data_IF_064611567568
#
_entry.id   IF_064611567568
#
_cell.length_a   1.000
_cell.length_b   1.000
_cell.length_c   1.000
_cell.angle_alpha   90.00
_cell.angle_beta   90.00
_cell.angle_gamma   90.00
#
_symmetry.space_group_name_H-M   'P 1'
#
loop_
_entity.id
_entity.type
_entity.pdbx_description
1 polymer ?
#
# COMPACT_ATOMS: atom_id res chain seq x y z
N UNK A 1 16.59 -8.18 -2.86
CA UNK A 1 15.60 -8.21 -1.88
C UNK A 1 15.83 -7.72 -0.64
N UNK A 2 15.12 -6.93 0.19
CA UNK A 2 15.47 -6.81 1.75
C UNK A 2 15.41 -8.05 2.59
N UNK A 3 15.74 -7.77 3.66
CA UNK A 3 15.42 -9.01 4.55
C UNK A 3 14.26 -9.20 5.05
N UNK A 4 13.41 -7.45 5.39
CA UNK A 4 12.14 -7.42 5.07
C UNK A 4 11.12 -8.26 4.13
N UNK A 5 11.30 -7.79 3.18
CA UNK A 5 10.69 -8.39 2.07
C UNK A 5 10.59 -9.57 1.78
N UNK A 6 11.90 -10.70 2.45
CA UNK A 6 11.70 -12.33 2.07
C UNK A 6 10.94 -12.81 3.92
N UNK A 7 10.37 -12.06 4.79
CA UNK A 7 9.50 -12.51 5.50
C UNK A 7 8.45 -13.20 4.79
N UNK A 8 7.62 -12.12 3.85
CA UNK A 8 6.26 -12.28 3.21
C UNK A 8 6.45 -13.60 2.26
N UNK A 9 7.67 -14.02 2.43
CA UNK A 9 7.31 -15.11 1.89
C UNK A 9 7.47 -16.67 2.53
N UNK A 10 7.15 -16.64 3.94
CA UNK A 10 7.24 -17.15 5.61
C UNK A 10 5.46 -17.42 5.10
N UNK A 11 4.81 -18.50 5.03
CA UNK A 11 3.68 -19.14 5.37
C UNK A 11 3.09 -18.34 6.80
N UNK A 12 3.93 -19.35 8.04
CA UNK A 12 3.83 -18.48 9.06
C UNK A 12 3.32 -16.71 9.40
N UNK A 13 4.62 -16.31 8.67
CA UNK A 13 4.67 -15.19 8.98
C UNK A 13 3.29 -14.09 8.22
N UNK A 14 3.05 -15.23 6.53
CA UNK A 14 1.99 -13.90 6.22
C UNK A 14 0.29 -14.80 6.38
N UNK A 15 0.57 -15.77 7.05
CA UNK A 15 -1.09 -15.98 7.94
C UNK A 15 -1.13 -15.07 9.32
N UNK A 16 0.01 -14.62 9.66
CA UNK A 16 -0.31 -13.91 11.31
C UNK A 16 -0.52 -12.05 10.71
N UNK A 17 -0.10 -12.18 9.59
CA UNK A 17 0.36 -10.53 9.11
C UNK A 17 -0.62 -9.92 8.78
N UNK A 18 -2.16 -10.55 8.38
CA UNK A 18 -3.60 -9.64 8.39
C UNK A 18 -3.73 -9.14 9.43
N UNK A 19 -2.96 -9.12 11.02
CA UNK A 19 -3.69 -8.55 12.37
C UNK A 19 -2.15 -7.99 12.36
N UNK A 20 -1.29 -7.72 11.77
CA UNK A 20 -0.26 -6.34 12.15
C UNK A 20 -0.65 -4.89 11.92
N UNK A 21 -1.03 -4.80 10.47
CA UNK A 21 -1.17 -3.30 9.72
C UNK A 21 -2.13 -2.41 10.92
N UNK A 22 -3.22 -3.25 11.01
CA UNK A 22 -4.09 -2.45 12.19
C UNK A 22 -3.86 -1.67 13.41
N UNK A 23 -2.50 -2.60 13.60
CA UNK A 23 -2.33 -2.38 15.02
C UNK A 23 -0.82 -1.14 15.14
N UNK A 24 -0.68 -0.68 13.55
CA UNK A 24 0.60 -0.51 13.75
C UNK A 24 0.13 1.19 12.72
N UNK A 25 -0.33 0.65 12.25
CA UNK A 25 -1.14 2.48 11.27
C UNK A 25 -2.67 3.07 11.71
N UNK A 26 -2.84 3.94 12.55
CA UNK A 26 -3.68 4.98 12.77
C UNK A 26 -4.67 4.66 11.95
N UNK A 27 -5.80 4.66 12.17
CA UNK A 27 -6.87 4.62 11.37
C UNK A 27 -6.58 3.37 10.27
N UNK A 28 -6.32 2.55 10.34
CA UNK A 28 -6.31 1.43 9.33
C UNK A 28 -7.58 1.57 8.49
N UNK A 29 -8.98 1.05 9.03
CA UNK A 29 -9.77 0.78 8.72
C UNK A 29 -10.64 2.07 7.90
N UNK A 30 -10.44 3.17 8.49
CA UNK A 30 -11.12 4.66 7.89
C UNK A 30 -10.10 4.88 6.74
N UNK A 31 -9.09 4.62 6.45
CA UNK A 31 -7.75 4.55 5.50
C UNK A 31 -8.25 4.07 4.57
N UNK A 32 -8.85 3.09 4.37
CA UNK A 32 -9.57 2.01 3.10
C UNK A 32 -10.99 2.35 2.61
N UNK A 33 -11.67 2.80 3.77
CA UNK A 33 -13.01 3.88 3.02
C UNK A 33 -12.88 5.34 2.73
N UNK A 34 -11.66 6.02 2.69
CA UNK A 34 -10.93 7.31 2.13
C UNK A 34 -10.45 6.87 0.93
N UNK A 35 -9.90 5.88 0.50
CA UNK A 35 -9.27 5.46 -1.06
C UNK A 35 -10.59 4.99 -1.87
N UNK A 36 -11.45 4.00 -1.39
CA UNK A 36 -12.31 4.21 -1.98
C UNK A 36 -13.53 5.11 -2.03
N UNK A 37 -13.48 6.06 -1.31
CA UNK A 37 -14.30 7.33 -1.97
C UNK A 37 -13.51 8.08 -3.17
N UNK A 38 -12.16 8.24 -2.64
CA UNK A 38 -11.14 8.81 -4.13
C UNK A 38 -11.05 7.93 -5.00
N UNK A 39 -11.02 6.56 -5.29
CA UNK A 39 -11.95 6.19 -6.46
C UNK A 39 -12.92 6.25 -6.58
N UNK A 40 -13.91 6.44 -6.50
CA UNK A 40 -14.88 6.65 -7.09
C UNK A 40 -15.60 8.11 -7.26
N UNK A 41 -14.72 9.04 -7.04
CA UNK A 41 -14.78 10.14 -7.79
C UNK A 41 -14.57 10.44 -9.28
N UNK A 42 -13.82 9.52 -9.80
CA UNK A 42 -13.99 9.24 -11.39
C UNK A 42 -13.78 8.18 -12.09
N UNK A 43 -14.04 6.48 -11.16
CA UNK A 43 -13.81 5.65 -11.53
C UNK A 43 -15.48 5.23 -11.70
N UNK A 44 -15.94 4.56 -12.84
CA UNK A 44 -17.26 3.42 -13.41
C UNK A 44 -17.71 3.02 -11.67
N UNK A 45 -19.08 3.04 -11.79
CA UNK A 45 -19.82 2.04 -10.68
C UNK A 45 -19.27 0.27 -10.87
N UNK A 46 -18.55 0.29 -11.88
CA UNK A 46 -18.02 -1.01 -12.13
C UNK A 46 -16.87 -1.41 -12.56
N UNK A 47 -15.85 -0.13 -11.74
CA UNK A 47 -14.77 -0.50 -12.03
C UNK A 47 -13.72 -1.22 -12.10
N UNK A 48 -12.73 -1.77 -12.80
CA UNK A 48 -12.08 -2.38 -13.06
C UNK A 48 -10.48 -1.94 -12.25
N UNK A 49 -10.04 -2.19 -10.62
CA UNK A 49 -8.99 -1.36 -10.35
C UNK A 49 -7.69 -2.66 -9.98
N UNK A 50 -6.48 -2.04 -9.89
CA UNK A 50 -5.47 -2.47 -10.15
C UNK A 50 -4.62 -2.68 -9.07
N UNK A 51 -4.56 -3.43 -8.21
CA UNK A 51 -4.04 -3.38 -6.66
C UNK A 51 -2.86 -3.88 -6.69
N UNK A 52 -1.49 -3.02 -6.34
CA UNK A 52 -0.14 -3.43 -6.30
C UNK A 52 0.44 -3.92 -4.66
N UNK A 53 1.24 -4.45 -4.77
CA UNK A 53 0.99 -5.13 -3.18
C UNK A 53 -0.27 -5.82 -2.87
N UNK A 54 -1.18 -6.63 -3.61
CA UNK A 54 -2.18 -7.63 -2.97
C UNK A 54 -1.92 -7.79 -1.14
N UNK A 55 -0.96 -8.34 -1.20
CA UNK A 55 -0.69 -8.76 0.22
C UNK A 55 -1.47 -10.05 0.42
N UNK A 56 -2.37 -9.66 1.91
CA UNK A 56 -2.66 -10.60 2.84
C UNK A 56 -4.49 -10.50 2.03
N UNK A 57 -4.88 -9.43 1.08
CA UNK A 57 -5.99 -8.68 0.48
C UNK A 57 -6.92 -8.37 1.55
N UNK A 58 -6.59 -7.87 2.49
CA UNK A 58 -6.97 -7.04 3.40
C UNK A 58 -7.84 -5.43 2.75
N UNK A 59 -7.22 -5.27 1.96
CA UNK A 59 -7.60 -3.80 1.23
C UNK A 59 -8.42 -4.22 -0.35
N UNK A 60 -8.21 -5.25 -0.49
CA UNK A 60 -8.98 -5.58 -1.91
C UNK A 60 -10.18 -6.05 -1.14
N UNK A 61 -10.61 -6.54 -0.26
CA UNK A 61 -11.69 -7.12 0.55
C UNK A 61 -12.14 -6.05 0.81
N UNK A 62 -11.92 -4.62 1.23
CA UNK A 62 -11.90 -3.77 2.60
C UNK A 62 -12.61 -2.80 1.20
N UNK A 63 -11.99 -2.87 -0.14
CA UNK A 63 -13.01 -2.29 -1.11
C UNK A 63 -14.17 -2.60 -2.20
N UNK A 64 -13.57 -3.79 -2.14
CA UNK A 64 -15.08 -5.19 -2.44
C UNK A 64 -16.21 -5.31 -1.80
N UNK A 65 -15.94 -5.15 -0.33
CA UNK A 65 -17.18 -4.80 0.50
C UNK A 65 -17.97 -3.07 0.03
N UNK A 66 -16.94 -2.58 0.33
CA UNK A 66 -17.33 -0.93 0.08
C UNK A 66 -18.24 -0.92 -1.44
N UNK A 67 -17.84 -1.39 -2.54
CA UNK A 67 -18.28 -1.19 -3.76
C UNK A 67 -18.18 -2.59 -4.65
N UNK A 68 -19.78 -3.08 -4.73
CA UNK A 68 -20.11 -4.79 -5.09
C UNK A 68 -19.77 -4.62 -6.04
N UNK A 69 -19.77 -4.24 -6.96
CA UNK A 69 -19.10 -3.87 -8.57
C UNK A 69 -18.07 -4.10 -8.99
N UNK A 70 -17.14 -3.43 -8.49
CA UNK A 70 -15.69 -3.49 -8.54
C UNK A 70 -15.11 -4.73 -8.73
N UNK A 71 -14.16 -4.98 -10.09
CA UNK A 71 -13.06 -6.24 -10.18
C UNK A 71 -11.85 -5.48 -9.70
N UNK A 72 -10.81 -6.71 -9.57
CA UNK A 72 -10.01 -6.80 -9.00
C UNK A 72 -8.60 -7.30 -9.63
N UNK A 73 -7.59 -7.03 -9.84
CA UNK A 73 -6.61 -7.69 -9.82
C UNK A 73 -5.70 -6.76 -8.88
N UNK A 74 -5.18 -7.75 -8.71
CA UNK A 74 -4.25 -7.72 -7.23
C UNK A 74 -2.29 -8.68 -7.41
N UNK A 75 -1.80 -8.01 -7.55
CA UNK A 75 -0.10 -8.42 -7.81
C UNK A 75 0.40 -8.12 -6.39
N UNK A 76 1.50 -9.60 -6.14
CA UNK A 76 1.97 -9.39 -5.27
C UNK A 76 3.27 -10.47 -5.36
N UNK A 77 4.48 -10.21 -4.84
CA UNK A 77 5.37 -11.12 -5.45
C UNK A 77 5.52 -12.60 -4.37
N UNK A 78 4.75 -12.20 -3.29
CA UNK A 78 4.92 -13.20 -2.03
C UNK A 78 3.66 -14.43 -2.73
N UNK A 79 4.28 -15.21 -3.30
CA UNK A 79 2.60 -16.64 -3.07
C UNK A 79 2.37 -16.69 -2.13
N UNK A 80 3.06 -17.07 -0.31
CA UNK A 80 2.28 -17.15 0.45
C UNK A 80 1.03 -15.95 1.10
N UNK A 81 1.19 -14.78 0.58
CA UNK A 81 0.48 -13.32 0.85
C UNK A 81 -0.55 -13.71 0.22
N UNK A 82 -0.62 -13.88 -1.32
CA UNK A 82 -1.92 -14.59 -2.41
C UNK A 82 -2.37 -15.47 -1.70
N UNK A 83 -2.07 -16.68 -1.29
CA UNK A 83 -2.88 -17.54 -0.33
C UNK A 83 -3.84 -17.40 0.61
N UNK A 84 -2.97 -16.35 1.67
CA UNK A 84 -3.90 -15.79 3.00
C UNK A 84 -4.94 -14.73 1.92
N UNK A 85 -5.00 -13.95 0.93
CA UNK A 85 -5.67 -13.08 0.10
C UNK A 85 -6.87 -14.21 -0.63
N UNK A 86 -6.42 -15.14 -0.87
CA UNK A 86 -7.53 -15.78 -1.42
C UNK A 86 -8.67 -16.20 -0.25
N UNK A 87 -7.93 -16.61 1.08
CA UNK A 87 -8.68 -16.80 2.20
C UNK A 87 -9.58 -15.60 2.91
N UNK A 88 -8.68 -14.40 2.76
CA UNK A 88 -9.05 -13.35 3.43
C UNK A 88 -10.49 -13.07 2.21
N UNK A 89 -10.48 -13.40 1.20
CA UNK A 89 -11.47 -12.42 0.24
C UNK A 89 -12.60 -13.64 0.39
N UNK A 90 -12.69 -14.82 1.03
CA UNK A 90 -13.66 -15.57 0.92
C UNK A 90 -14.54 -15.51 0.00
N UNK A 91 -16.22 -15.92 -0.55
CA UNK A 91 -16.66 -15.36 -1.40
C UNK A 91 -16.81 -14.27 -2.55
N UNK A 92 -16.15 -12.71 -1.44
CA UNK A 92 -15.48 -12.12 -2.50
C UNK A 92 -14.08 -12.26 -3.70
N UNK A 93 -13.80 -13.53 -3.68
CA UNK A 93 -12.61 -13.80 -4.76
C UNK A 93 -12.77 -13.86 -6.26
N UNK A 94 -14.39 -14.41 -6.26
CA UNK A 94 -14.86 -14.36 -7.96
C UNK A 94 -14.72 -13.03 -8.46
N UNK A 95 -14.20 -11.61 -7.57
CA UNK A 95 -14.31 -10.63 -8.26
C UNK A 95 -12.98 -10.49 -8.47
N UNK A 96 -12.16 -11.26 -7.80
CA UNK A 96 -10.44 -10.79 -7.81
C UNK A 96 -9.40 -11.72 -8.57
N UNK A 97 -8.50 -11.16 -9.57
CA UNK A 97 -8.04 -12.09 -10.09
C UNK A 97 -6.46 -11.72 -9.16
N UNK A 98 -5.88 -12.65 -8.91
CA UNK A 98 -4.37 -12.41 -8.18
C UNK A 98 -3.35 -13.09 -9.02
N UNK A 99 -2.06 -12.35 -9.08
CA UNK A 99 -1.22 -11.95 -10.34
C UNK A 99 0.07 -12.19 -9.28
N UNK A 100 1.13 -13.46 -9.13
CA UNK A 100 2.08 -13.47 -8.24
C UNK A 100 3.20 -12.77 -9.32
N UNK A 101 3.61 -11.62 -9.19
CA UNK A 101 4.78 -11.01 -9.27
C UNK A 101 5.48 -9.19 -8.72
N UNK A 102 5.60 -8.40 -9.65
CA UNK A 102 6.05 -6.65 -9.77
C UNK A 102 4.81 -6.55 -10.67
N UNK A 103 4.80 -5.65 -11.13
CA UNK A 103 4.06 -4.54 -11.97
C UNK A 103 3.92 -5.03 -13.73
N UNK A 104 5.52 -5.44 -13.73
CA UNK A 104 5.41 -5.99 -15.19
C UNK A 104 4.64 -7.23 -15.33
N UNK A 105 4.36 -8.26 -14.73
CA UNK A 105 3.23 -9.12 -14.18
C UNK A 105 2.01 -8.78 -14.17
N UNK A 106 1.25 -7.57 -13.87
CA UNK A 106 0.20 -6.92 -13.99
C UNK A 106 -0.09 -6.97 -15.32
N UNK A 107 -1.67 -7.16 -15.63
CA UNK A 107 -2.10 -7.01 -16.98
C UNK A 107 -2.08 -5.99 -17.22
N UNK A 108 -1.96 -5.58 -19.04
CA UNK A 108 -1.63 -3.88 -19.28
C UNK A 108 -2.57 -3.10 -19.49
N UNK A 109 -4.10 -3.65 -18.62
CA UNK A 109 -5.02 -2.54 -18.45
C UNK A 109 -5.77 -2.21 -19.93
N UNK A 110 -6.81 -1.48 -20.33
CA UNK A 110 -6.42 -0.05 -19.21
C UNK A 110 -7.22 -0.39 -17.74
N UNK A 111 -7.12 0.18 -16.56
CA UNK A 111 -7.73 -0.30 -15.42
C UNK A 111 -8.58 1.38 -15.40
N UNK A 112 -9.60 1.61 -14.39
CA UNK A 112 -10.51 2.41 -14.06
C UNK A 112 -10.18 3.14 -12.72
N UNK A 113 -8.89 2.41 -11.86
CA UNK A 113 -8.30 3.23 -10.41
C UNK A 113 -6.95 2.14 -10.77
N UNK A 114 -6.23 2.91 -9.66
CA UNK A 114 -5.00 1.84 -9.08
C UNK A 114 -4.92 2.16 -8.00
N UNK A 115 -4.02 1.28 -6.71
CA UNK A 115 -4.05 1.60 -5.64
C UNK A 115 -2.05 0.83 -5.47
N UNK A 116 -1.70 1.39 -4.34
CA UNK A 116 -0.59 0.57 -4.18
C UNK A 116 -0.62 1.04 -2.31
N UNK A 117 -1.01 0.84 -1.72
CA UNK A 117 -1.21 0.57 -0.04
C UNK A 117 -0.12 -0.32 0.82
N UNK A 118 0.93 0.74 1.22
CA UNK A 118 1.32 0.13 2.20
C UNK A 118 2.52 -0.65 1.27
N UNK A 119 2.98 -0.32 0.31
CA UNK A 119 3.76 -1.38 -1.02
C UNK A 119 5.16 -0.67 -1.17
N UNK A 120 4.75 0.90 -2.13
CA UNK A 120 5.94 1.36 -2.36
C UNK A 120 6.97 1.80 -1.69
N UNK A 121 6.84 1.61 -0.03
CA UNK A 121 8.07 2.12 0.52
C UNK A 121 8.86 0.82 0.74
N UNK A 122 8.65 -0.41 0.00
CA UNK A 122 9.74 -1.30 0.46
C UNK A 122 10.52 -1.69 -1.17
N UNK A 123 9.96 -0.51 -1.86
CA UNK A 123 11.28 -0.22 -3.21
C UNK A 123 12.23 0.67 -3.17
N UNK A 124 13.38 0.19 -3.45
CA UNK A 124 14.48 1.49 -3.51
C UNK A 124 13.88 2.70 -4.53
N UNK A 125 14.08 3.92 -4.66
CA UNK A 125 13.59 5.19 -5.13
C UNK A 125 13.64 5.02 -6.70
N UNK A 126 14.32 4.55 -7.58
CA UNK A 126 14.18 3.97 -9.09
C UNK A 126 13.37 3.07 -9.38
N UNK A 127 13.73 2.13 -8.25
CA UNK A 127 11.90 0.89 -8.58
C UNK A 127 10.77 1.87 -8.53
N UNK A 128 10.87 2.78 -7.08
CA UNK A 128 9.27 3.32 -7.28
C UNK A 128 9.08 4.09 -8.01
N UNK A 129 10.04 4.77 -8.89
CA UNK A 129 9.66 5.87 -10.01
C UNK A 129 9.36 4.62 -11.09
N UNK A 130 10.17 3.89 -11.63
CA UNK A 130 9.46 2.66 -12.61
C UNK A 130 8.27 2.24 -12.67
N UNK A 131 8.24 2.27 -10.80
CA UNK A 131 6.84 1.26 -10.34
C UNK A 131 5.80 2.27 -10.76
N UNK A 132 5.47 3.50 -10.72
CA UNK A 132 4.49 4.76 -10.65
C UNK A 132 4.01 5.06 -11.89
N UNK A 133 5.54 4.73 -13.08
CA UNK A 133 5.51 4.95 -14.17
C UNK A 133 4.53 3.79 -15.09
N UNK A 134 4.90 2.97 -14.88
CA UNK A 134 4.05 1.65 -15.29
C UNK A 134 2.85 1.40 -14.89
N UNK A 135 2.45 1.86 -13.37
CA UNK A 135 1.11 2.01 -13.09
C UNK A 135 0.70 3.16 -14.12
N UNK A 136 0.78 4.10 -14.13
CA UNK A 136 0.19 5.31 -14.94
C UNK A 136 -0.14 4.55 -16.23
N UNK A 137 1.02 4.17 -17.43
CA UNK A 137 0.48 3.61 -18.23
C UNK A 137 -0.20 2.20 -18.37
N UNK A 138 -0.91 1.99 -17.16
CA UNK A 138 -1.90 1.09 -17.11
C UNK A 138 -2.98 1.41 -17.25
N UNK A 139 -3.14 2.90 -16.97
CA UNK A 139 -4.77 3.40 -16.18
C UNK A 139 -5.41 4.28 -17.54
N UNK A 140 -6.39 3.83 -17.18
CA UNK A 140 -7.35 4.80 -18.72
C UNK A 140 -7.16 6.17 -17.99
N UNK A 141 -6.91 7.28 -19.21
CA UNK A 141 -6.75 8.70 -18.77
C UNK A 141 -7.66 9.44 -17.85
N UNK A 142 -7.26 10.29 -16.66
CA UNK A 142 -8.05 10.44 -15.63
C UNK A 142 -8.28 9.45 -14.45
N UNK A 143 -7.77 8.43 -14.54
CA UNK A 143 -7.90 7.20 -13.69
C UNK A 143 -7.47 7.48 -12.53
N UNK A 144 -8.38 7.29 -11.39
CA UNK A 144 -7.24 8.07 -9.80
C UNK A 144 -6.17 7.01 -9.55
N UNK A 145 -5.05 7.11 -8.87
CA UNK A 145 -4.08 5.95 -8.56
C UNK A 145 -4.00 6.69 -7.36
N UNK A 146 -4.28 5.71 -6.01
CA UNK A 146 -4.48 6.30 -4.49
C UNK A 146 -3.23 5.30 -4.02
N UNK A 147 -1.97 5.74 -3.64
CA UNK A 147 -0.79 5.79 -2.47
C UNK A 147 -1.04 5.98 -1.18
N UNK A 148 -0.43 4.67 -0.56
CA UNK A 148 0.19 5.34 0.63
C UNK A 148 0.92 4.34 1.41
N UNK A 149 2.16 4.92 1.97
CA UNK A 149 3.50 3.79 2.69
C UNK A 149 3.85 4.99 3.49
N UNK A 150 5.19 4.52 4.05
CA UNK A 150 5.65 5.74 5.33
C UNK A 150 6.40 6.01 4.49
N UNK A 151 6.16 7.43 4.63
CA UNK A 151 7.02 8.46 4.02
C UNK A 151 7.23 9.63 5.28
N UNK A 152 8.57 10.35 6.03
CA UNK A 152 8.47 11.27 6.83
C UNK A 152 9.25 12.40 6.97
N UNK A 153 8.88 13.72 7.24
CA UNK A 153 10.09 14.72 6.82
C UNK A 153 11.44 14.09 8.06
N UNK A 154 12.42 13.71 7.27
CA UNK A 154 13.66 13.65 7.69
C UNK A 154 14.57 13.81 7.62
N UNK A 155 14.95 15.51 8.00
CA UNK A 155 16.23 16.61 7.65
C UNK A 155 17.19 16.24 8.22
N UNK A 156 17.13 15.06 9.56
CA UNK A 156 18.17 14.63 9.94
C UNK A 156 17.90 13.32 10.80
N UNK A 157 18.99 12.74 11.62
CA UNK A 157 18.54 11.31 12.49
C UNK A 157 18.00 11.45 13.20
N UNK A 158 17.74 12.80 14.07
CA UNK A 158 17.32 12.92 15.33
C UNK A 158 15.48 13.26 14.90
N UNK A 159 15.19 14.04 13.77
CA UNK A 159 13.71 13.87 13.23
C UNK A 159 13.26 12.55 12.63
N UNK A 160 14.08 11.88 12.25
CA UNK A 160 13.97 10.55 11.85
C UNK A 160 13.22 9.16 13.05
N UNK A 161 14.12 9.58 14.09
CA UNK A 161 14.21 8.94 15.06
C UNK A 161 12.77 8.91 16.14
N UNK A 162 12.63 10.52 16.24
CA UNK A 162 11.02 10.72 16.48
C UNK A 162 9.98 10.24 16.14
N UNK A 163 10.04 10.28 14.68
CA UNK A 163 8.78 9.75 13.82
C UNK A 163 8.55 8.17 13.85
N UNK A 164 10.04 7.27 14.43
CA UNK A 164 10.26 6.12 14.15
C UNK A 164 9.72 5.79 16.02
N UNK A 165 9.83 6.62 16.93
CA UNK A 165 9.27 6.37 17.98
C UNK A 165 8.01 6.13 18.48
N UNK A 166 7.26 7.57 17.89
CA UNK A 166 5.74 7.94 17.76
C UNK A 166 5.45 6.13 16.78
N UNK A 167 6.00 5.25 16.08
CA UNK A 167 5.43 4.38 15.42
C UNK A 167 5.47 3.52 16.47
N UNK A 168 6.29 3.24 17.18
CA UNK A 168 6.72 1.80 18.34
C UNK A 168 5.87 2.24 19.13
N UNK A 169 5.38 3.79 19.69
CA UNK A 169 4.50 4.20 20.89
C UNK A 169 3.14 3.74 20.96
N UNK A 170 2.51 4.26 19.47
CA UNK A 170 1.29 3.42 18.56
C UNK A 170 1.03 2.32 18.81
N UNK A 171 2.03 0.93 18.46
CA UNK A 171 2.24 0.32 18.15
C UNK A 171 1.80 -0.54 19.69
N UNK A 172 2.46 -0.11 20.68
CA UNK A 172 2.18 -0.41 22.38
C UNK A 172 1.11 0.26 23.10
N UNK A 173 0.27 1.43 22.30
CA UNK A 173 -0.86 1.79 23.26
C UNK A 173 -1.87 0.50 22.26
N UNK A 174 -1.58 -0.32 20.43
CA UNK A 174 -2.74 -0.89 19.98
C UNK A 174 -2.18 -1.97 21.02
N UNK A 175 -1.44 -2.83 21.90
CA UNK A 175 -1.09 -3.67 22.59
C UNK A 175 -0.39 -4.57 21.94
N UNK A 176 0.51 -3.76 21.70
CA UNK A 176 2.02 -4.65 21.26
C UNK A 176 2.78 -4.86 22.20
N UNK A 177 3.72 -5.91 22.94
CA UNK A 177 4.98 -5.62 23.89
C UNK A 177 5.51 -4.26 23.46
N UNK A 178 6.23 -3.94 24.53
CA UNK A 178 7.34 -3.22 24.08
C UNK A 178 8.53 -3.34 23.48
N UNK A 179 8.89 -4.51 24.23
CA UNK A 179 9.89 -4.90 22.97
C UNK A 179 9.04 -5.53 21.62
N UNK A 180 8.40 -5.87 21.05
CA UNK A 180 8.24 -6.34 19.73
C UNK A 180 8.02 -4.67 19.47
N UNK A 181 7.27 -4.20 19.60
CA UNK A 181 7.28 -2.89 19.40
C UNK A 181 8.56 -2.08 18.83
N UNK A 182 9.62 -2.28 19.87
CA UNK A 182 10.92 -1.34 19.16
C UNK A 182 12.03 -2.74 18.59
N UNK A 183 11.61 -4.03 18.47
CA UNK A 183 11.93 -4.69 17.56
C UNK A 183 11.29 -4.32 15.70
N UNK A 184 10.21 -4.25 15.92
CA UNK A 184 9.71 -3.54 14.45
C UNK A 184 10.43 -2.34 14.31
N UNK A 185 10.32 -1.41 15.11
CA UNK A 185 10.97 -0.29 15.06
C UNK A 185 12.39 -0.04 14.16
N UNK A 186 13.39 -1.23 14.93
CA UNK A 186 14.89 -1.19 14.32
C UNK A 186 14.52 -2.02 13.06
N UNK A 187 13.42 -2.82 12.54
CA UNK A 187 13.47 -3.73 11.26
C UNK A 187 13.20 -2.30 10.03
N UNK A 188 11.96 -1.57 10.13
CA UNK A 188 11.78 -0.38 9.45
C UNK A 188 12.90 0.16 9.36
N UNK A 189 13.52 0.78 10.47
CA UNK A 189 14.77 1.94 10.41
C UNK A 189 15.59 1.03 9.62
N UNK A 190 15.72 -0.38 9.56
CA UNK A 190 17.22 -0.52 8.83
C UNK A 190 17.09 -0.94 7.45
N UNK A 191 15.83 -1.40 7.31
CA UNK A 191 14.98 -1.94 6.05
C UNK A 191 14.04 -0.93 5.10
N UNK A 192 13.63 -0.37 5.75
CA UNK A 192 12.65 0.71 4.74
C UNK A 192 13.14 1.69 3.98
N UNK A 193 13.36 2.38 2.89
CA UNK A 193 14.23 3.01 2.19
C UNK A 193 13.36 4.45 2.56
N UNK A 194 13.19 4.74 3.69
CA UNK A 194 12.12 6.75 3.69
C UNK A 194 12.68 7.56 2.82
N UNK A 195 11.55 7.85 2.10
CA UNK A 195 11.31 9.24 1.50
C UNK A 195 10.52 10.39 2.27
N UNK A 196 11.20 11.50 2.37
CA UNK A 196 10.01 12.79 2.34
C UNK A 196 8.71 12.62 1.55
N UNK A 197 7.84 13.62 2.12
CA UNK A 197 6.48 13.47 1.60
C UNK A 197 6.70 14.21 0.05
N UNK A 198 7.87 14.93 0.05
CA UNK A 198 7.98 15.66 -1.36
C UNK A 198 8.48 15.03 -2.35
N UNK A 199 9.59 14.03 -1.75
CA UNK A 199 9.68 13.51 -2.30
C UNK A 199 9.16 12.46 -3.38
N UNK A 200 8.18 11.91 -1.90
CA UNK A 200 7.11 10.82 -2.76
C UNK A 200 5.88 11.46 -4.18
N UNK A 201 5.41 12.83 -3.40
CA UNK A 201 4.64 13.45 -4.51
C UNK A 201 5.43 13.53 -5.28
N UNK A 202 6.80 13.93 -6.11
CA UNK A 202 7.54 13.95 -7.19
C UNK A 202 7.61 13.06 -7.74
N UNK A 203 7.72 11.82 -7.36
CA UNK A 203 7.69 10.55 -7.74
C UNK A 203 6.46 10.52 -8.51
N UNK A 204 5.13 10.89 -8.29
CA UNK A 204 3.92 10.65 -8.72
C UNK A 204 3.64 11.68 -9.52
N UNK A 205 4.53 12.90 -9.60
CA UNK A 205 4.18 13.84 -10.78
C UNK A 205 5.33 13.89 -11.64
N UNK A 206 6.50 13.32 -11.33
CA UNK A 206 7.38 12.87 -12.60
C UNK A 206 6.90 11.45 -13.31
N UNK A 207 6.02 10.59 -12.85
CA UNK A 207 5.25 9.92 -13.45
C UNK A 207 3.85 10.15 -14.66
N UNK A 208 3.95 11.67 -14.49
CA UNK A 208 2.87 11.77 -15.69
C UNK A 208 1.54 11.95 -15.00
N UNK A 209 1.19 11.42 -13.40
CA UNK A 209 -0.03 12.44 -12.73
C UNK A 209 -0.08 13.40 -12.39
N UNK A 210 -1.30 14.10 -12.48
CA UNK A 210 -1.89 15.30 -12.18
C UNK A 210 -2.37 15.60 -10.85
N UNK A 211 -2.81 16.68 -10.57
CA UNK A 211 -3.72 17.10 -9.18
C UNK A 211 -3.44 16.03 -8.42
N UNK A 212 -1.78 15.95 -7.57
CA UNK A 212 -1.55 15.31 -6.81
C UNK A 212 -1.68 15.81 -5.66
N UNK A 213 -2.63 15.15 -4.75
CA UNK A 213 -2.44 15.20 -3.27
C UNK A 213 -2.61 14.77 -2.28
N UNK A 214 -2.41 15.22 -1.12
CA UNK A 214 -2.05 14.57 0.40
C UNK A 214 -3.47 14.69 0.78
N UNK A 215 -3.84 13.21 0.78
CA UNK A 215 -5.74 13.07 2.10
C UNK A 215 -5.34 12.10 3.00
N UNK A 216 -3.80 11.36 3.54
CA UNK A 216 -3.84 11.07 4.69
C UNK A 216 -2.62 11.34 5.43
N UNK A 217 -2.52 11.40 6.60
CA UNK A 217 -1.33 11.95 7.48
C UNK A 217 -1.33 11.49 8.75
N UNK A 218 -0.59 10.27 8.81
CA UNK A 218 -0.87 9.97 10.22
C UNK A 218 0.36 9.24 10.59
N UNK A 219 1.42 10.06 12.09
CA UNK A 219 2.33 9.25 12.25
C UNK A 219 3.77 9.21 11.21
N UNK A 220 3.95 8.09 10.88
CA UNK A 220 5.34 7.48 9.76
C UNK A 220 3.89 7.58 8.44
N UNK A 221 2.77 7.72 8.47
CA UNK A 221 2.10 7.32 7.30
C UNK A 221 1.65 8.54 6.62
N UNK A 222 1.98 8.50 5.13
CA UNK A 222 1.11 9.15 4.25
C UNK A 222 0.36 8.53 3.01
N UNK A 223 -0.76 9.50 2.83
CA UNK A 223 -1.30 9.02 1.59
C UNK A 223 -1.04 9.60 0.69
N UNK A 224 -1.51 9.70 -0.40
CA UNK A 224 -1.80 10.62 -1.84
C UNK A 224 -2.72 10.41 -2.69
N UNK A 225 -3.01 10.87 -3.41
CA UNK A 225 -4.30 10.65 -4.91
C UNK A 225 -3.46 11.44 -6.15
N UNK A 226 -3.50 10.77 -7.37
CA UNK A 226 -2.72 11.60 -8.44
C UNK A 226 -3.70 10.78 -9.84
N UNK A 227 -3.90 11.74 -10.56
CA UNK A 227 -4.79 11.23 -11.77
C UNK A 227 -3.97 11.34 -12.86
N UNK A 228 -4.32 10.13 -13.66
CA UNK A 228 -3.48 9.67 -14.85
C UNK A 228 -3.99 10.36 -16.15
#
# INVERSE_FOLDING_TARGET
MSQNTQLFHDEQFASDYINHPPRFMPGYREFHRLAAVLISERAPANASVLVLGAGGGLEMKALAEARPEWTFDGVDPAAPMLAVARETLGPLVTRARLHEGYIDDAPAGPFDAATALLTLHFLPLDERRRTAAEVRRRLAPGAPFVVAHMSVPQPDATQRAKWLSRYADYAVDSGISREDAEKMRNTVNSDVPFLTPDEDMAILAEAGFSDVTEFYSAFTFRGWVGYA
#
